data_IF_665006143719
#
_entry.id   IF_665006143719
#
_cell.length_a   1.000
_cell.length_b   1.000
_cell.length_c   1.000
_cell.angle_alpha   90.00
_cell.angle_beta   90.00
_cell.angle_gamma   90.00
#
_symmetry.space_group_name_H-M   'P 1'
#
loop_
_entity.id
_entity.type
_entity.pdbx_description
1 polymer ?
#
# COMPACT_ATOMS: atom_id res chain seq x y z
N UNK A 1 -61.23 -52.40 -18.23
CA UNK A 1 -60.64 -51.89 -17.79
C UNK A 1 -60.77 -50.61 -16.83
N UNK A 2 -60.61 -51.17 -15.84
CA UNK A 2 -60.53 -50.37 -14.59
C UNK A 2 -60.58 -48.75 -14.41
N UNK A 3 -61.93 -47.85 -13.96
CA UNK A 3 -61.68 -46.51 -13.83
C UNK A 3 -60.25 -46.12 -13.15
N UNK A 4 -59.58 -46.87 -12.46
CA UNK A 4 -58.71 -46.43 -11.62
C UNK A 4 -57.74 -46.26 -12.50
N UNK A 5 -57.64 -46.31 -13.24
CA UNK A 5 -56.32 -46.50 -14.94
C UNK A 5 -56.27 -44.77 -15.42
N UNK A 6 -57.74 -45.00 -15.55
CA UNK A 6 -58.01 -43.73 -16.37
C UNK A 6 -58.05 -42.27 -14.57
N UNK A 7 -58.47 -42.17 -13.92
CA UNK A 7 -58.13 -41.12 -12.65
C UNK A 7 -56.60 -40.81 -12.57
N UNK A 8 -55.31 -42.51 -12.60
CA UNK A 8 -54.40 -42.59 -12.23
C UNK A 8 -53.94 -41.34 -13.83
N UNK A 9 -54.24 -41.92 -14.63
CA UNK A 9 -53.69 -41.48 -16.00
C UNK A 9 -53.86 -39.48 -16.17
N UNK A 10 -54.71 -39.06 -15.87
CA UNK A 10 -55.92 -38.26 -15.80
C UNK A 10 -54.93 -36.89 -14.43
N UNK A 11 -54.66 -37.43 -13.49
CA UNK A 11 -54.02 -36.69 -12.13
C UNK A 11 -52.71 -36.73 -12.28
N UNK A 12 -51.99 -37.62 -13.24
CA UNK A 12 -50.53 -38.17 -13.47
C UNK A 12 -50.18 -36.79 -14.44
N UNK A 13 -50.76 -36.51 -15.61
CA UNK A 13 -50.96 -36.15 -16.73
C UNK A 13 -50.96 -34.65 -16.72
N UNK A 14 -52.40 -34.58 -16.05
CA UNK A 14 -52.81 -32.78 -15.52
C UNK A 14 -52.64 -32.14 -14.83
N UNK A 15 -51.97 -32.42 -13.23
CA UNK A 15 -52.38 -32.24 -11.76
C UNK A 15 -50.26 -32.35 -11.48
N UNK A 16 -49.64 -33.79 -11.80
CA UNK A 16 -48.54 -34.04 -11.36
C UNK A 16 -47.08 -33.09 -12.40
N UNK A 17 -47.20 -33.35 -13.40
CA UNK A 17 -46.79 -32.74 -14.52
C UNK A 17 -46.38 -31.60 -14.28
N UNK A 18 -47.19 -30.43 -14.52
CA UNK A 18 -47.25 -28.69 -13.81
C UNK A 18 -46.76 -28.25 -12.58
N UNK A 19 -46.69 -29.15 -11.56
CA UNK A 19 -46.38 -29.34 -10.38
C UNK A 19 -44.72 -29.75 -10.62
N UNK A 20 -44.43 -30.83 -11.17
CA UNK A 20 -43.01 -30.81 -11.30
C UNK A 20 -42.09 -29.82 -12.21
N UNK A 21 -42.78 -29.59 -13.62
CA UNK A 21 -42.21 -28.40 -14.48
C UNK A 21 -42.04 -27.11 -13.44
N UNK A 22 -43.10 -26.73 -13.00
CA UNK A 22 -43.57 -25.62 -11.43
C UNK A 22 -42.36 -25.55 -10.60
N UNK A 23 -41.98 -26.56 -9.78
CA UNK A 23 -41.04 -26.59 -8.83
C UNK A 23 -39.35 -26.95 -9.64
N UNK A 24 -39.37 -27.71 -10.82
CA UNK A 24 -38.00 -27.49 -11.74
C UNK A 24 -37.86 -25.87 -12.13
N UNK A 25 -38.87 -25.44 -12.71
CA UNK A 25 -38.92 -23.78 -12.90
C UNK A 25 -37.97 -23.33 -11.56
N UNK A 26 -38.82 -23.05 -10.54
CA UNK A 26 -38.10 -22.54 -9.16
C UNK A 26 -36.55 -23.14 -8.33
N UNK A 27 -36.65 -24.03 -8.84
CA UNK A 27 -34.92 -24.88 -8.46
C UNK A 27 -33.88 -24.07 -9.16
N UNK A 28 -34.23 -23.94 -10.84
CA UNK A 28 -33.25 -23.17 -11.69
C UNK A 28 -33.44 -21.89 -11.64
N UNK A 29 -34.50 -21.14 -11.40
CA UNK A 29 -34.63 -19.95 -10.87
C UNK A 29 -34.18 -19.42 -10.21
N UNK A 30 -33.89 -20.20 -8.82
CA UNK A 30 -33.23 -20.12 -7.34
C UNK A 30 -31.50 -19.94 -7.62
N UNK A 31 -31.53 -21.23 -8.19
CA UNK A 31 -29.74 -21.25 -8.67
C UNK A 31 -29.24 -20.12 -9.50
N UNK A 32 -30.02 -19.96 -10.63
CA UNK A 32 -29.34 -18.48 -10.92
C UNK A 32 -29.35 -17.60 -10.34
N UNK A 33 -30.43 -17.24 -9.72
CA UNK A 33 -30.19 -15.80 -8.79
C UNK A 33 -29.24 -16.44 -8.02
N UNK A 34 -28.67 -17.06 -6.93
CA UNK A 34 -27.90 -17.06 -6.07
C UNK A 34 -26.51 -17.67 -6.78
N UNK A 35 -26.26 -17.88 -7.99
CA UNK A 35 -24.86 -17.37 -9.38
C UNK A 35 -24.77 -16.37 -9.37
N UNK A 36 -25.54 -15.65 -9.84
CA UNK A 36 -25.69 -14.21 -10.22
C UNK A 36 -25.27 -13.28 -8.77
N UNK A 37 -25.83 -13.40 -8.28
CA UNK A 37 -25.67 -13.11 -6.51
C UNK A 37 -24.21 -13.45 -5.88
N UNK A 38 -23.44 -14.92 -6.43
CA UNK A 38 -22.20 -14.65 -6.24
C UNK A 38 -21.42 -14.14 -6.74
N UNK A 39 -21.31 -13.81 -8.28
CA UNK A 39 -21.02 -13.13 -9.21
C UNK A 39 -20.73 -11.93 -8.83
N UNK A 40 -21.97 -11.10 -8.33
CA UNK A 40 -21.85 -10.03 -7.94
C UNK A 40 -20.91 -9.41 -6.37
N UNK A 41 -21.39 -10.42 -5.48
CA UNK A 41 -20.49 -10.11 -4.30
C UNK A 41 -18.86 -10.79 -4.33
N UNK A 42 -18.52 -11.66 -5.63
CA UNK A 42 -17.34 -11.72 -6.02
C UNK A 42 -16.97 -10.35 -6.73
N UNK A 43 -17.56 -9.64 -7.61
CA UNK A 43 -16.92 -8.25 -8.46
C UNK A 43 -16.83 -7.67 -7.60
N UNK A 44 -17.29 -7.23 -6.32
CA UNK A 44 -17.69 -6.09 -5.35
C UNK A 44 -16.45 -6.88 -4.09
N UNK A 45 -16.22 -7.50 -4.04
CA UNK A 45 -14.85 -8.01 -3.53
C UNK A 45 -13.38 -7.78 -3.92
N UNK A 46 -13.98 -7.84 -5.56
CA UNK A 46 -12.63 -7.30 -6.49
C UNK A 46 -12.27 -6.06 -6.61
N UNK A 47 -13.53 -4.88 -6.56
CA UNK A 47 -13.24 -3.66 -6.63
C UNK A 47 -12.88 -3.28 -5.29
N UNK A 48 -13.48 -3.56 -4.01
CA UNK A 48 -13.01 -3.10 -2.42
C UNK A 48 -11.40 -3.62 -2.41
N UNK A 49 -11.29 -4.78 -2.94
CA UNK A 49 -9.96 -4.94 -3.09
C UNK A 49 -8.52 -3.49 -3.45
N UNK A 50 -9.53 -3.81 -4.99
CA UNK A 50 -8.60 -2.86 -5.56
C UNK A 50 -8.58 -1.47 -5.12
N UNK A 51 -10.06 -1.00 -4.68
CA UNK A 51 -9.94 0.39 -4.35
C UNK A 51 -8.56 0.43 -2.83
N UNK A 52 -8.79 -0.43 -1.72
CA UNK A 52 -7.91 -0.39 -1.05
C UNK A 52 -6.88 -0.31 -1.10
N UNK A 53 -6.18 -0.71 -2.25
CA UNK A 53 -5.37 -1.17 -2.72
C UNK A 53 -4.10 -0.02 -3.29
N UNK A 54 -5.02 0.43 -4.05
CA UNK A 54 -4.86 2.16 -4.29
C UNK A 54 -4.87 3.15 -3.38
N UNK A 55 -5.51 2.99 -2.29
CA UNK A 55 -5.55 4.06 -1.25
C UNK A 55 -4.31 3.68 -0.62
N UNK A 56 -3.59 2.63 -0.53
CA UNK A 56 -2.59 2.27 0.28
C UNK A 56 -1.20 2.54 -0.31
N UNK A 57 -1.18 2.33 -1.75
CA UNK A 57 -0.29 3.56 -2.66
C UNK A 57 -0.25 4.97 -2.95
N UNK A 58 -1.55 5.75 -2.74
CA UNK A 58 -1.92 7.07 -2.53
C UNK A 58 -0.82 7.26 -0.98
N UNK A 59 -1.28 6.46 -0.05
CA UNK A 59 -0.94 6.88 1.56
C UNK A 59 0.61 6.80 1.17
N UNK A 60 1.49 5.99 0.31
CA UNK A 60 2.74 5.57 0.44
C UNK A 60 3.27 7.04 -0.08
N UNK A 61 2.73 6.80 -1.48
CA UNK A 61 3.03 8.47 -2.51
C UNK A 61 3.23 9.42 -1.35
N UNK A 62 2.34 9.90 -0.56
CA UNK A 62 2.46 10.51 0.27
C UNK A 62 4.31 10.79 0.77
N UNK A 63 4.50 9.41 1.24
CA UNK A 63 6.17 9.35 2.26
C UNK A 63 6.55 9.83 1.09
N UNK A 64 6.83 9.55 -0.30
CA UNK A 64 7.66 9.99 -1.01
C UNK A 64 8.59 11.32 -0.57
N UNK A 65 7.35 12.31 -0.46
CA UNK A 65 7.79 14.14 0.01
C UNK A 65 9.20 13.62 0.58
N UNK A 66 9.12 12.93 2.12
CA UNK A 66 10.29 12.77 3.22
C UNK A 66 11.27 12.93 2.63
N UNK A 67 11.61 12.16 1.49
CA UNK A 67 12.71 10.76 0.86
C UNK A 67 13.23 11.71 -0.55
N UNK A 68 12.60 12.84 -1.12
CA UNK A 68 12.59 13.57 -2.31
C UNK A 68 14.10 14.38 -2.02
N UNK A 69 15.02 14.22 -3.22
CA UNK A 69 16.44 15.05 -3.51
C UNK A 69 16.14 16.48 -3.38
N UNK A 70 15.14 17.12 -3.84
CA UNK A 70 14.55 18.74 -3.91
C UNK A 70 13.99 18.99 -2.59
N UNK A 71 14.82 20.17 -1.99
CA UNK A 71 14.22 20.51 -0.93
C UNK A 71 12.79 21.10 -0.64
N UNK A 72 12.23 20.66 0.23
CA UNK A 72 10.55 20.79 0.49
C UNK A 72 10.49 20.65 1.89
N UNK A 73 8.94 21.14 2.16
CA UNK A 73 9.06 21.87 3.80
C UNK A 73 9.05 20.27 4.79
N UNK A 74 9.13 18.90 4.07
CA UNK A 74 9.39 17.37 4.38
C UNK A 74 9.99 17.11 4.26
N UNK A 75 11.48 17.70 3.31
CA UNK A 75 12.01 16.84 3.21
C UNK A 75 13.35 16.08 4.01
N UNK A 76 13.25 15.22 4.33
CA UNK A 76 14.55 14.66 5.46
C UNK A 76 15.87 14.99 5.63
N UNK A 77 16.13 14.74 4.00
CA UNK A 77 17.95 15.22 3.56
C UNK A 77 17.86 16.24 3.06
N UNK A 78 19.14 17.40 3.10
CA UNK A 78 19.23 18.45 2.55
C UNK A 78 20.44 18.30 2.54
N UNK A 79 20.89 18.91 1.01
CA UNK A 79 22.67 19.29 0.75
C UNK A 79 22.88 21.05 1.15
N UNK A 80 23.68 21.29 2.23
CA UNK A 80 24.11 22.76 2.14
C UNK A 80 26.13 23.14 1.74
N UNK A 81 25.75 23.61 0.87
CA UNK A 81 27.62 24.19 0.96
C UNK A 81 27.58 25.09 2.26
N UNK A 82 28.74 23.92 3.13
CA UNK A 82 29.85 24.01 4.48
C UNK A 82 31.05 25.15 3.81
N UNK A 83 31.27 26.57 4.29
CA UNK A 83 32.05 26.96 4.36
C UNK A 83 33.28 26.38 4.82
N UNK A 84 34.51 26.46 4.55
CA UNK A 84 35.32 25.64 5.61
C UNK A 84 36.19 26.61 6.21
N UNK A 85 36.65 26.93 7.12
CA UNK A 85 37.10 27.64 8.46
C UNK A 85 38.35 27.65 8.26
N UNK A 86 39.21 27.72 7.17
CA UNK A 86 40.39 27.09 7.19
C UNK A 86 40.83 28.00 5.59
N UNK A 87 42.96 28.41 6.10
CA UNK A 87 43.35 29.28 5.24
C UNK A 87 43.34 29.00 3.62
N UNK A 88 42.50 27.78 3.06
CA UNK A 88 42.31 27.40 1.57
C UNK A 88 40.72 27.43 1.82
N UNK A 89 40.20 28.28 1.79
CA UNK A 89 38.78 29.00 1.47
C UNK A 89 38.20 27.79 0.62
N UNK A 90 37.79 26.68 0.80
CA UNK A 90 37.00 26.05 -0.42
C UNK A 90 35.81 25.80 0.43
N UNK A 91 34.40 25.85 -0.39
CA UNK A 91 33.22 25.51 -0.05
C UNK A 91 32.70 23.68 -0.34
N UNK A 92 32.84 22.84 0.85
CA UNK A 92 32.43 21.39 0.27
C UNK A 92 31.14 21.44 0.75
N UNK A 93 30.24 20.55 -0.05
CA UNK A 93 29.00 20.62 0.32
C UNK A 93 28.74 19.01 1.08
N UNK A 94 28.04 18.98 2.14
CA UNK A 94 27.47 18.51 3.18
C UNK A 94 26.22 17.78 3.69
N UNK A 95 25.74 16.63 3.44
CA UNK A 95 24.87 16.48 3.70
C UNK A 95 24.48 16.83 5.32
N UNK A 96 23.15 16.93 5.79
CA UNK A 96 22.41 17.24 6.43
C UNK A 96 21.05 16.06 6.88
N UNK A 97 20.78 15.94 8.08
CA UNK A 97 19.74 15.34 8.25
C UNK A 97 18.85 16.23 9.70
N UNK A 98 17.63 16.39 8.56
CA UNK A 98 16.73 17.15 9.62
C UNK A 98 15.68 16.67 10.83
N UNK A 99 15.99 17.04 11.77
CA UNK A 99 15.61 16.10 12.91
C UNK A 99 14.49 16.17 13.51
N UNK A 100 13.56 17.19 12.74
CA UNK A 100 12.29 17.37 13.08
C UNK A 100 11.31 16.71 12.27
N UNK A 101 11.67 16.70 10.91
CA UNK A 101 10.97 16.50 9.86
C UNK A 101 11.24 14.30 9.50
N UNK A 102 12.65 14.12 10.13
CA UNK A 102 12.68 12.53 10.42
C UNK A 102 11.72 12.07 11.57
N UNK A 103 11.73 12.77 12.52
CA UNK A 103 10.96 12.08 13.82
C UNK A 103 9.46 12.23 12.99
N UNK A 104 8.73 13.29 12.40
CA UNK A 104 7.56 13.39 11.16
C UNK A 104 7.54 11.82 10.65
N UNK A 105 8.48 11.85 9.84
CA UNK A 105 8.26 10.65 9.11
C UNK A 105 8.19 9.13 9.88
N UNK A 106 9.01 9.08 10.73
CA UNK A 106 8.74 7.86 12.00
C UNK A 106 7.98 7.57 12.77
N UNK A 107 7.25 8.95 13.06
CA UNK A 107 5.65 8.91 13.49
C UNK A 107 4.51 8.46 12.54
N UNK A 108 4.65 8.86 11.04
CA UNK A 108 4.10 9.04 9.93
C UNK A 108 3.82 7.55 9.65
N UNK A 109 5.02 7.25 9.38
CA UNK A 109 5.23 5.63 8.54
C UNK A 109 4.11 4.44 9.60
N UNK A 110 4.49 4.12 10.46
CA UNK A 110 3.63 3.39 11.64
C UNK A 110 1.89 3.51 11.66
N UNK A 111 2.03 4.66 11.83
CA UNK A 111 0.27 5.59 11.10
C UNK A 111 -0.25 5.18 10.09
N UNK A 112 1.14 5.14 9.00
CA UNK A 112 -0.40 4.59 7.58
C UNK A 112 0.03 3.04 7.55
N UNK A 113 0.90 2.32 8.38
CA UNK A 113 0.93 1.33 7.99
C UNK A 113 0.09 0.18 8.94
N UNK A 114 0.14 0.55 10.23
CA UNK A 114 -0.54 0.15 11.38
C UNK A 114 -2.04 -0.07 11.43
N UNK A 115 -2.23 1.53 11.75
CA UNK A 115 -3.60 2.23 11.96
C UNK A 115 -4.38 1.71 11.13
N UNK A 116 -4.06 2.55 10.05
CA UNK A 116 -5.00 2.62 8.72
C UNK A 116 -4.64 1.24 7.56
N UNK A 117 -4.23 0.09 8.31
CA UNK A 117 -4.15 -1.23 7.79
C UNK A 117 -3.67 -1.35 6.37
N UNK A 118 -3.11 -0.29 5.86
CA UNK A 118 -2.47 0.04 4.41
C UNK A 118 -1.31 -1.13 4.23
N UNK A 119 -0.38 -1.21 4.92
CA UNK A 119 0.76 -2.43 4.99
C UNK A 119 0.71 -4.08 4.67
N UNK A 120 -0.75 -4.09 4.97
CA UNK A 120 -0.66 -5.08 4.33
C UNK A 120 -1.02 -5.58 2.80
N UNK A 121 -1.73 -4.45 2.38
CA UNK A 121 -1.92 -4.57 0.53
C UNK A 121 -0.97 -3.69 -0.21
N UNK A 122 0.35 -3.80 0.49
CA UNK A 122 1.42 -3.03 0.00
C UNK A 122 2.64 -4.68 -0.56
N UNK A 123 2.96 -4.20 -1.44
CA UNK A 123 3.69 -5.37 -1.84
C UNK A 123 5.48 -5.44 -1.35
N UNK A 124 5.99 -6.42 -1.01
CA UNK A 124 7.09 -6.38 -0.28
C UNK A 124 8.17 -5.74 -0.56
N UNK A 125 8.20 -5.23 -1.84
CA UNK A 125 9.64 -4.60 -2.44
C UNK A 125 9.25 -2.89 -1.82
N UNK A 126 8.13 -2.18 -2.04
CA UNK A 126 7.36 -0.74 -1.19
C UNK A 126 7.61 -1.15 0.07
N UNK A 127 7.65 -1.99 0.74
CA UNK A 127 7.89 -2.19 2.12
C UNK A 127 9.06 -2.47 2.62
N UNK A 128 9.59 -3.41 1.93
CA UNK A 128 11.51 -3.20 2.33
C UNK A 128 11.92 -2.31 2.53
N UNK A 129 12.12 -1.35 0.97
CA UNK A 129 12.75 -0.57 0.59
C UNK A 129 11.92 1.29 1.73
N UNK A 130 11.14 1.25 1.86
CA UNK A 130 10.41 1.77 2.99
C UNK A 130 11.28 1.72 4.74
N UNK A 131 11.44 0.59 4.81
CA UNK A 131 11.75 0.17 6.07
C UNK A 131 13.45 -0.07 6.30
N UNK A 132 13.82 -0.19 4.86
CA UNK A 132 15.50 0.33 4.60
C UNK A 132 15.33 1.72 5.07
N UNK A 133 14.68 2.63 4.53
CA UNK A 133 14.79 4.31 4.56
C UNK A 133 14.56 4.31 6.42
N UNK A 134 13.94 4.03 6.75
CA UNK A 134 13.85 4.20 8.56
C UNK A 134 14.35 3.59 8.77
N UNK A 135 15.11 2.51 8.77
CA UNK A 135 16.62 1.89 9.33
C UNK A 135 17.56 3.29 8.83
N UNK A 136 17.57 3.70 8.12
CA UNK A 136 18.77 4.43 8.23
C UNK A 136 18.41 5.72 9.10
N UNK A 137 17.34 6.25 8.84
CA UNK A 137 17.27 7.55 10.02
C UNK A 137 17.12 7.00 11.21
N UNK A 138 16.90 6.02 11.63
CA UNK A 138 16.94 5.30 13.04
C UNK A 138 18.26 5.68 13.76
N UNK A 139 19.15 5.21 12.85
CA UNK A 139 20.38 4.59 12.90
C UNK A 139 21.30 6.14 13.21
N UNK A 140 21.24 7.12 12.39
CA UNK A 140 21.65 8.63 11.98
C UNK A 140 21.22 9.18 13.62
N UNK A 141 20.09 9.31 13.44
CA UNK A 141 19.34 9.74 15.25
C UNK A 141 20.18 9.15 16.63
N UNK A 142 20.40 7.61 16.33
CA UNK A 142 21.04 7.32 17.82
C UNK A 142 22.36 7.39 17.77
N UNK A 143 22.83 7.33 17.06
CA UNK A 143 24.24 8.12 16.58
C UNK A 143 24.50 9.32 17.05
N UNK A 144 23.49 10.17 16.74
CA UNK A 144 23.91 12.09 17.06
C UNK A 144 23.48 11.87 18.69
N UNK A 145 22.87 11.01 19.05
CA UNK A 145 22.55 11.16 20.61
C UNK A 145 23.60 10.21 21.42
N UNK A 146 24.41 8.77 21.04
CA UNK A 146 25.24 8.63 21.24
C UNK A 146 26.75 9.53 21.56
N UNK A 147 27.09 10.68 22.47
CA UNK A 147 27.91 11.95 21.99
C UNK A 147 27.56 12.89 22.92
N UNK A 148 26.10 12.85 23.47
CA UNK A 148 25.38 14.40 23.91
C UNK A 148 24.02 14.07 24.63
N UNK A 149 24.37 14.86 26.05
CA UNK A 149 23.14 14.88 26.85
C UNK A 149 22.13 15.49 26.12
N UNK A 150 20.81 15.61 25.83
CA UNK A 150 19.56 16.12 25.34
C UNK A 150 19.76 17.49 25.67
N UNK A 151 19.35 18.29 24.46
CA UNK A 151 18.52 17.76 23.13
C UNK A 151 19.40 17.47 22.14
N UNK A 152 19.08 16.88 21.03
CA UNK A 152 19.30 16.83 20.00
C UNK A 152 19.01 18.16 18.98
N UNK A 153 20.68 18.57 18.15
CA UNK A 153 20.39 19.54 17.43
C UNK A 153 19.17 19.16 15.83
N UNK A 154 18.84 20.97 15.90
CA UNK A 154 17.99 20.76 14.60
C UNK A 154 18.37 20.01 12.97
N UNK A 155 19.39 19.72 13.17
CA UNK A 155 20.14 19.35 11.83
C UNK A 155 21.37 18.61 12.40
N UNK A 156 21.35 17.46 11.64
CA UNK A 156 22.64 16.80 11.85
C UNK A 156 23.43 16.02 10.73
N UNK A 157 24.70 16.51 10.89
CA UNK A 157 25.94 16.35 9.80
C UNK A 157 25.97 14.81 9.49
N UNK A 158 25.34 14.41 8.24
CA UNK A 158 25.84 12.74 7.93
C UNK A 158 27.08 12.81 7.32
N UNK A 159 28.14 12.11 8.42
CA UNK A 159 29.52 11.83 7.94
C UNK A 159 29.91 10.69 7.02
N UNK A 160 28.85 9.53 6.92
CA UNK A 160 28.91 8.79 5.60
C UNK A 160 28.72 9.08 4.55
N UNK A 161 29.53 9.51 3.46
CA UNK A 161 29.35 9.67 2.45
C UNK A 161 28.72 9.11 1.20
N UNK A 162 28.49 7.79 1.46
CA UNK A 162 27.49 7.13 0.62
C UNK A 162 26.60 6.68 0.87
N UNK A 163 25.69 7.26 2.21
CA UNK A 163 24.41 6.91 2.62
C UNK A 163 23.67 7.85 1.63
N UNK A 164 24.01 9.13 1.44
CA UNK A 164 23.09 9.54 0.41
C UNK A 164 22.55 8.98 -0.89
N UNK A 165 23.70 7.94 -1.22
CA UNK A 165 23.67 7.87 -2.14
C UNK A 165 22.90 6.41 -2.21
N UNK A 166 22.78 5.93 -1.51
CA UNK A 166 22.03 4.73 -1.06
C UNK A 166 20.72 4.92 -0.80
N UNK A 167 20.83 6.13 -0.23
CA UNK A 167 18.97 6.86 0.09
C UNK A 167 18.34 7.05 -1.41
N UNK A 168 19.20 7.79 -2.21
CA UNK A 168 18.57 7.81 -3.39
C UNK A 168 18.05 6.63 -4.57
N UNK A 169 18.81 6.11 -4.49
CA UNK A 169 18.78 4.27 -5.23
C UNK A 169 16.96 3.90 -4.48
N UNK A 170 17.50 3.91 -3.00
CA UNK A 170 15.98 3.62 -2.02
C UNK A 170 14.32 4.26 -2.67
N UNK A 171 14.97 5.68 -2.74
CA UNK A 171 14.02 6.55 -3.36
C UNK A 171 13.73 6.08 -5.02
N UNK A 172 14.76 5.89 -5.96
CA UNK A 172 14.63 5.50 -7.42
C UNK A 172 13.70 4.51 -7.13
N UNK A 173 13.98 3.16 -6.35
CA UNK A 173 13.43 2.04 -6.54
C UNK A 173 12.05 1.99 -6.06
N UNK A 174 11.66 2.82 -5.09
CA UNK A 174 10.74 3.46 -4.64
C UNK A 174 9.08 3.77 -5.55
N UNK A 175 9.93 4.68 -6.17
CA UNK A 175 9.57 5.63 -7.16
C UNK A 175 8.96 4.61 -8.70
N UNK A 176 9.55 3.85 -8.76
CA UNK A 176 9.90 2.99 -9.66
C UNK A 176 9.03 1.65 -9.92
N UNK A 177 8.44 1.09 -8.62
CA UNK A 177 7.91 0.17 -8.00
C UNK A 177 6.55 0.04 -7.86
N UNK A 178 6.12 1.87 -7.14
CA UNK A 178 5.31 2.46 -7.34
C UNK A 178 4.34 2.65 -8.59
N UNK A 179 5.27 2.79 -9.37
CA UNK A 179 4.65 3.29 -11.06
C UNK A 179 4.05 2.02 -11.35
N UNK A 180 4.88 1.00 -11.76
CA UNK A 180 4.84 -0.12 -11.75
C UNK A 180 3.52 -0.62 -11.35
N UNK A 181 2.91 -0.55 -9.91
CA UNK A 181 2.00 -1.13 -9.20
C UNK A 181 0.69 0.14 -9.52
N UNK A 182 0.91 1.29 -9.96
CA UNK A 182 -0.31 1.86 -10.35
C UNK A 182 -0.29 1.90 -11.86
N UNK A 183 0.52 1.59 -12.63
CA UNK A 183 0.32 0.68 -14.18
C UNK A 183 -0.20 -0.72 -13.93
N UNK A 184 -0.06 -1.42 -13.33
CA UNK A 184 -0.72 -2.79 -13.02
C UNK A 184 -2.23 -2.75 -12.70
N UNK A 185 -2.71 -2.88 -13.79
CA UNK A 185 -4.30 -3.27 -14.19
C UNK A 185 -4.77 -4.14 -12.97
N UNK A 186 -5.87 -4.20 -12.16
CA UNK A 186 -6.34 -5.50 -11.65
C UNK A 186 -6.06 -6.48 -13.13
N UNK A 187 -5.55 -7.90 -12.98
CA UNK A 187 -5.94 -8.45 -14.20
C UNK A 187 -7.29 -9.35 -13.59
N UNK A 188 -8.25 -8.87 -14.80
CA UNK A 188 -9.97 -9.57 -14.29
C UNK A 188 -9.77 -10.86 -15.29
N UNK A 189 -9.12 -12.15 -14.16
CA UNK A 189 -9.56 -13.30 -14.34
C UNK A 189 -10.79 -13.98 -14.41
#
# INVERSE_FOLDING_TARGET
>A
MTDWQFWTELIAGKILLPLILFWLGYRFGIRRWLREKKEERRLKREEMQYHHRLESLRAVWGLLAYMSQKENEKTVFVKRLKKQSGPEGGSSAAWFLRTKQAHDFLERLPRIFYEQGHGILLPDEIRRDLFAFRTHIHRLLDSARQGREKPLPERIEVLNEKLPQTLNQIYDRLLLNLRKELASKPETN
#
